data_IF_230698433150
#
_entry.id   IF_230698433150
#
_cell.length_a   1.000
_cell.length_b   1.000
_cell.length_c   1.000
_cell.angle_alpha   90.00
_cell.angle_beta   90.00
_cell.angle_gamma   90.00
#
_symmetry.space_group_name_H-M   'P 1'
#
loop_
_entity.id
_entity.type
_entity.pdbx_description
1 polymer ?
#
# COMPACT_ATOMS: atom_id res chain seq x y z
N UNK A 1 -9.88 -3.35 -13.73
CA UNK A 1 -10.47 -1.64 -14.58
C UNK A 1 -11.19 -0.85 -13.41
N UNK A 2 -12.65 -1.27 -13.64
CA UNK A 2 -12.69 -0.11 -12.29
C UNK A 2 -12.80 -0.05 -10.95
N UNK A 3 -12.43 -1.59 -10.51
CA UNK A 3 -12.13 -1.97 -8.97
C UNK A 3 -10.87 -1.07 -8.65
N UNK A 4 -9.73 -1.33 -9.58
CA UNK A 4 -8.43 -0.44 -9.21
C UNK A 4 -8.77 1.02 -8.88
N UNK A 5 -9.60 1.54 -10.25
CA UNK A 5 -9.36 2.78 -10.73
C UNK A 5 -10.15 3.67 -9.34
N UNK A 6 -10.79 2.86 -8.53
CA UNK A 6 -11.62 3.72 -7.04
C UNK A 6 -11.12 3.13 -5.87
N UNK A 7 -9.82 1.75 -6.04
CA UNK A 7 -9.13 1.45 -5.06
C UNK A 7 -7.82 2.65 -5.23
N UNK A 8 -7.48 2.96 -5.96
CA UNK A 8 -6.50 3.74 -6.58
C UNK A 8 -6.74 4.93 -6.58
N UNK A 9 -7.39 6.04 -6.19
CA UNK A 9 -8.62 7.28 -6.48
C UNK A 9 -8.23 7.81 -7.75
N UNK A 10 -7.88 6.87 -8.93
CA UNK A 10 -7.57 7.35 -10.39
C UNK A 10 -8.94 7.79 -10.72
N UNK A 11 -10.00 7.66 -10.51
CA UNK A 11 -11.25 8.07 -10.75
C UNK A 11 -11.47 9.69 -11.08
N UNK A 12 -11.68 10.08 -12.53
CA UNK A 12 -11.77 12.21 -12.09
C UNK A 12 -13.39 12.38 -11.24
N UNK A 13 -14.04 11.79 -11.35
CA UNK A 13 -15.42 11.67 -10.56
C UNK A 13 -15.88 10.55 -10.52
N UNK A 14 -16.34 10.28 -8.56
CA UNK A 14 -17.20 9.07 -8.57
C UNK A 14 -18.37 9.56 -9.22
N UNK A 15 -18.93 10.57 -9.80
CA UNK A 15 -20.99 10.89 -10.46
C UNK A 15 -19.96 10.61 -12.52
N UNK A 16 -19.10 11.05 -12.42
CA UNK A 16 -19.36 9.98 -14.26
C UNK A 16 -19.31 8.37 -13.96
N UNK A 17 -18.29 8.06 -13.14
CA UNK A 17 -18.32 6.33 -12.90
C UNK A 17 -20.07 6.00 -12.87
N UNK A 18 -20.78 6.79 -12.07
CA UNK A 18 -22.06 6.45 -11.90
C UNK A 18 -23.22 6.86 -13.28
N UNK A 19 -22.73 8.10 -13.82
CA UNK A 19 -23.46 8.42 -14.66
C UNK A 19 -22.96 6.96 -16.07
N UNK A 20 -22.01 6.45 -16.30
CA UNK A 20 -21.32 5.40 -17.36
C UNK A 20 -21.99 4.33 -16.74
N UNK A 21 -22.25 4.08 -15.63
CA UNK A 21 -23.07 2.52 -15.28
C UNK A 21 -24.21 2.56 -15.42
N UNK A 22 -24.67 3.54 -15.03
CA UNK A 22 -26.38 4.29 -15.25
C UNK A 22 -26.43 4.45 -17.14
N UNK A 23 -25.88 4.37 -18.08
CA UNK A 23 -25.93 4.36 -19.40
C UNK A 23 -25.56 3.29 -19.54
N UNK A 24 -24.79 2.16 -19.04
CA UNK A 24 -25.00 0.58 -19.63
C UNK A 24 -25.64 0.06 -19.17
N UNK A 25 -26.67 0.25 -18.03
CA UNK A 25 -27.13 -0.21 -17.37
C UNK A 25 -28.94 -0.35 -18.73
N UNK A 26 -28.86 0.85 -19.12
CA UNK A 26 -29.62 1.02 -20.42
C UNK A 26 -29.47 0.43 -21.17
N UNK A 27 -28.68 -0.09 -21.82
CA UNK A 27 -27.84 -0.61 -23.19
C UNK A 27 -28.31 -2.40 -22.34
N UNK A 28 -27.69 -2.37 -21.70
CA UNK A 28 -27.40 -4.25 -21.38
C UNK A 28 -28.25 -4.41 -20.59
N UNK A 29 -28.99 -4.00 -19.16
CA UNK A 29 -30.00 -4.29 -18.73
C UNK A 29 -29.42 -4.33 -17.01
N UNK A 30 -30.22 -4.43 -16.39
CA UNK A 30 -29.85 -4.37 -14.34
C UNK A 30 -28.97 -5.24 -14.07
N UNK A 31 -29.22 -6.05 -14.60
CA UNK A 31 -28.59 -8.00 -13.86
C UNK A 31 -26.74 -7.62 -14.35
N UNK A 32 -26.88 -6.77 -15.06
CA UNK A 32 -24.90 -6.84 -15.77
C UNK A 32 -24.24 -5.76 -14.74
N UNK A 33 -24.83 -4.67 -14.10
CA UNK A 33 -24.26 -3.59 -13.92
C UNK A 33 -24.38 -3.63 -12.35
N UNK A 34 -25.29 -4.44 -12.03
CA UNK A 34 -25.88 -4.54 -10.81
C UNK A 34 -24.36 -4.58 -9.46
N UNK A 35 -23.75 -5.55 -9.72
CA UNK A 35 -22.07 -5.58 -9.24
C UNK A 35 -21.37 -4.38 -9.23
N UNK A 36 -20.93 -3.63 -9.89
CA UNK A 36 -20.67 -2.04 -10.42
C UNK A 36 -21.54 -1.07 -9.45
N UNK A 37 -22.48 -1.29 -9.85
CA UNK A 37 -23.14 -0.59 -8.58
C UNK A 37 -23.15 -0.38 -7.19
N UNK A 38 -23.14 -1.44 -6.78
CA UNK A 38 -22.62 -1.88 -5.39
C UNK A 38 -21.19 -1.70 -4.98
N UNK A 39 -20.28 -2.05 -5.97
CA UNK A 39 -18.47 -1.57 -5.54
C UNK A 39 -18.99 -0.16 -5.28
N UNK A 40 -19.38 0.81 -6.35
CA UNK A 40 -19.68 2.32 -6.17
C UNK A 40 -20.26 2.41 -4.74
N UNK A 41 -21.29 1.93 -4.20
CA UNK A 41 -21.87 2.19 -2.80
C UNK A 41 -21.25 2.10 -1.73
N UNK A 42 -20.43 0.61 -2.06
CA UNK A 42 -19.61 0.79 -0.46
C UNK A 42 -18.50 2.03 -0.97
N UNK A 43 -17.88 1.86 -2.25
CA UNK A 43 -17.16 2.77 -2.04
C UNK A 43 -17.27 4.26 -1.26
N UNK A 44 -18.53 4.58 -2.00
CA UNK A 44 -18.96 5.88 -0.64
C UNK A 44 -18.92 5.78 0.36
N UNK A 45 -18.82 4.48 0.99
CA UNK A 45 -19.20 4.16 2.68
C UNK A 45 -17.93 4.26 3.32
N UNK A 46 -16.83 4.47 2.88
CA UNK A 46 -15.68 4.52 3.37
C UNK A 46 -15.16 6.02 3.70
N UNK A 47 -15.69 7.61 2.98
CA UNK A 47 -15.24 8.20 3.81
C UNK A 47 -16.36 8.79 5.10
N UNK A 48 -17.53 8.03 5.22
CA UNK A 48 -18.24 8.09 6.40
C UNK A 48 -17.70 7.24 7.25
N UNK A 49 -17.15 6.01 7.32
CA UNK A 49 -16.68 5.02 8.29
C UNK A 49 -14.61 5.84 8.79
N UNK A 50 -14.46 6.52 8.13
CA UNK A 50 -13.12 6.87 8.31
C UNK A 50 -13.52 8.43 9.08
N UNK A 51 -14.32 8.91 8.66
CA UNK A 51 -15.05 10.10 9.11
C UNK A 51 -15.07 9.99 10.97
N UNK A 52 -15.65 8.82 11.12
CA UNK A 52 -15.94 8.40 12.32
C UNK A 52 -14.65 7.78 13.31
N UNK A 53 -14.00 7.08 12.33
CA UNK A 53 -12.54 6.43 12.94
C UNK A 53 -11.46 7.70 13.57
N UNK A 54 -11.77 8.79 12.77
CA UNK A 54 -11.06 10.26 12.93
C UNK A 54 -11.42 10.76 14.68
N UNK A 55 -13.10 10.69 14.62
CA UNK A 55 -13.26 10.76 16.07
C UNK A 55 -13.19 10.54 16.97
N UNK A 56 -13.25 9.41 16.88
CA UNK A 56 -12.74 8.58 17.83
C UNK A 56 -11.58 8.33 18.02
N UNK A 57 -10.48 8.83 17.28
CA UNK A 57 -9.30 8.81 17.73
C UNK A 57 -9.01 10.00 18.57
N UNK A 58 -9.98 11.29 17.88
CA UNK A 58 -9.51 12.19 18.73
C UNK A 58 -10.04 12.42 20.06
N UNK A 59 -11.45 11.64 20.14
CA UNK A 59 -11.65 11.49 21.35
C UNK A 59 -11.34 10.42 22.47
N UNK A 60 -10.20 9.42 22.34
CA UNK A 60 -9.84 8.79 23.18
C UNK A 60 -8.21 9.45 23.19
N UNK A 61 -7.89 10.77 22.96
CA UNK A 61 -6.05 10.97 23.12
C UNK A 61 -5.38 9.94 22.53
N UNK A 62 -5.56 9.31 21.48
CA UNK A 62 -4.84 8.37 20.92
C UNK A 62 -4.07 9.11 20.55
N UNK A 63 -2.92 8.92 20.32
CA UNK A 63 -1.70 9.56 19.47
C UNK A 63 -1.60 8.70 18.46
N UNK A 64 -2.01 8.96 17.68
CA UNK A 64 -1.55 8.33 16.45
C UNK A 64 -0.66 9.14 15.45
N UNK A 65 0.39 8.87 15.58
CA UNK A 65 1.56 9.10 15.37
C UNK A 65 1.14 9.32 13.64
N UNK A 66 1.07 8.54 12.89
CA UNK A 66 0.90 8.41 11.58
C UNK A 66 -0.39 8.83 11.49
N UNK A 67 -1.11 9.79 10.03
CA UNK A 67 -2.27 9.68 9.37
C UNK A 67 -2.75 8.46 9.15
N UNK A 68 -3.60 7.60 9.52
CA UNK A 68 -4.07 6.62 8.74
C UNK A 68 -5.59 6.69 8.02
N UNK A 69 -5.06 5.98 7.01
CA UNK A 69 -6.87 5.51 6.11
C UNK A 69 -7.24 4.39 6.05
N UNK A 70 -8.35 4.20 5.73
CA UNK A 70 -8.42 2.45 5.25
C UNK A 70 -9.61 2.38 4.46
N UNK A 71 -9.90 1.79 3.11
CA UNK A 71 -10.89 1.28 2.66
C UNK A 71 -12.00 -0.11 3.08
N UNK A 72 -12.69 -0.19 3.58
CA UNK A 72 -13.38 -1.29 3.95
C UNK A 72 -14.21 -1.88 2.49
N UNK A 73 -13.67 -3.12 2.61
CA UNK A 73 -14.38 -3.25 0.76
C UNK A 73 -14.98 -5.38 1.53
N UNK A 74 -16.30 -5.35 1.16
CA UNK A 74 -16.99 -6.03 0.72
C UNK A 74 -16.49 -7.19 0.08
N UNK A 75 -15.69 -8.71 0.30
CA UNK A 75 -15.23 -9.51 0.10
C UNK A 75 -16.46 -10.33 -1.52
N UNK A 76 -17.52 -10.11 -1.42
CA UNK A 76 -18.78 -10.35 -2.69
C UNK A 76 -18.56 -9.92 -3.69
N UNK A 77 -18.24 -8.12 -3.50
CA UNK A 77 -18.41 -7.57 -4.59
C UNK A 77 -16.67 -7.14 -5.43
N UNK A 78 -15.86 -7.42 -4.69
CA UNK A 78 -14.47 -6.37 -5.17
C UNK A 78 -13.85 -7.81 -5.88
N UNK A 79 -13.00 -7.98 -6.80
CA UNK A 79 -12.56 -9.15 -7.65
C UNK A 79 -11.11 -8.77 -6.89
N UNK A 80 -10.60 -8.45 -5.66
CA UNK A 80 -9.47 -8.98 -4.98
C UNK A 80 -9.32 -10.03 -4.16
N UNK A 81 -7.83 -10.64 -4.29
CA UNK A 81 -7.54 -12.07 -3.68
C UNK A 81 -6.47 -11.70 -2.82
N UNK A 82 -6.17 -12.26 -1.60
CA UNK A 82 -5.08 -11.95 -0.71
C UNK A 82 -4.03 -12.68 -1.74
N UNK A 83 -3.01 -12.04 -1.71
CA UNK A 83 -2.01 -12.83 -2.84
C UNK A 83 -0.59 -13.33 -1.94
N UNK A 84 -0.21 -13.20 -0.26
CA UNK A 84 0.83 -13.81 0.41
C UNK A 84 0.85 -13.26 2.08
N UNK A 85 0.97 -14.09 2.57
CA UNK A 85 1.95 -13.83 3.83
C UNK A 85 2.61 -12.81 4.03
N UNK A 86 2.57 -11.66 4.58
CA UNK A 86 3.12 -10.36 4.70
C UNK A 86 3.39 -9.69 6.02
N UNK A 87 4.59 -9.52 6.79
CA UNK A 87 5.04 -9.42 7.79
C UNK A 87 4.93 -7.53 7.95
N UNK A 88 3.67 -7.19 8.76
CA UNK A 88 3.42 -5.66 8.91
C UNK A 88 4.75 -5.17 9.15
N UNK A 89 5.51 -4.10 9.44
CA UNK A 89 6.26 -3.34 10.12
C UNK A 89 5.28 -2.68 11.20
N UNK A 90 6.43 -2.25 12.05
CA UNK A 90 5.97 -2.74 13.87
C UNK A 90 5.12 -1.34 13.84
N UNK A 91 5.64 -0.23 13.39
CA UNK A 91 5.70 1.43 12.88
C UNK A 91 3.97 1.85 12.82
N UNK A 92 4.08 0.48 11.71
CA UNK A 92 2.18 0.47 11.13
C UNK A 92 1.33 -0.89 12.38
N UNK A 93 1.37 -1.47 12.72
CA UNK A 93 0.95 -2.39 13.80
C UNK A 93 0.02 -1.48 14.49
N UNK A 94 0.39 -0.78 15.54
CA UNK A 94 -0.27 0.27 16.44
C UNK A 94 -1.66 0.46 15.62
N UNK A 95 -1.61 1.46 14.42
CA UNK A 95 -2.94 1.96 13.91
C UNK A 95 -3.52 0.97 13.24
N UNK A 96 -3.14 -0.20 12.57
CA UNK A 96 -3.93 -1.14 12.36
C UNK A 96 -4.71 -1.91 13.48
N UNK A 97 -4.27 -2.47 14.74
CA UNK A 97 -4.58 -2.83 15.65
C UNK A 97 -5.74 -1.83 16.21
N UNK A 98 -5.67 -0.64 16.55
CA UNK A 98 -6.67 0.42 16.97
C UNK A 98 -7.77 0.56 15.77
N UNK A 99 -7.45 0.52 14.68
CA UNK A 99 -8.47 0.45 13.72
C UNK A 99 -9.20 -0.75 14.07
N UNK A 100 -8.92 -2.49 13.60
CA UNK A 100 -9.85 -3.54 14.37
C UNK A 100 -10.84 -3.50 15.27
N UNK A 101 -10.18 -2.40 16.40
CA UNK A 101 -10.47 -2.35 17.49
C UNK A 101 -12.12 -1.87 17.51
N UNK A 102 -11.36 0.00 16.82
CA UNK A 102 -12.70 0.44 16.75
C UNK A 102 -13.84 -0.29 16.01
N UNK A 103 -13.52 -0.89 14.75
CA UNK A 103 -14.11 -1.56 13.76
C UNK A 103 -14.88 -3.00 14.17
N UNK A 104 -14.53 -3.60 14.94
CA UNK A 104 -14.95 -5.20 15.96
C UNK A 104 -16.44 -4.21 17.05
N UNK A 105 -15.65 -3.53 17.48
CA UNK A 105 -16.66 -2.27 18.09
C UNK A 105 -17.65 -2.14 17.78
N UNK A 106 -17.91 -1.40 16.37
CA UNK A 106 -19.33 -0.69 15.56
C UNK A 106 -19.97 -2.21 14.80
N UNK A 107 -18.89 -3.25 14.45
CA UNK A 107 -19.72 -4.17 13.29
C UNK A 107 -19.31 -5.93 14.18
N UNK A 108 -19.96 -6.05 15.27
CA UNK A 108 -19.98 -7.41 15.72
C UNK A 108 -19.93 -8.63 14.88
N UNK A 109 -18.59 -9.35 15.26
CA UNK A 109 -18.47 -10.81 14.63
C UNK A 109 -18.27 -10.50 12.63
N UNK A 110 -17.65 -9.37 12.71
CA UNK A 110 -16.73 -9.11 11.15
C UNK A 110 -15.27 -9.62 10.85
N UNK A 111 -14.97 -10.33 10.38
CA UNK A 111 -13.41 -10.59 10.44
C UNK A 111 -12.83 -9.85 9.22
N UNK A 112 -12.12 -8.60 9.77
CA UNK A 112 -11.54 -7.98 8.54
C UNK A 112 -10.01 -8.64 7.87
N UNK A 113 -9.70 -8.84 6.53
CA UNK A 113 -8.74 -8.73 6.09
C UNK A 113 -7.76 -7.99 5.00
N UNK A 114 -6.54 -7.78 5.33
CA UNK A 114 -5.86 -7.04 5.05
C UNK A 114 -5.31 -6.87 3.88
N UNK A 115 -5.46 -6.12 2.67
CA UNK A 115 -4.97 -6.59 1.15
C UNK A 115 -3.41 -5.67 1.29
N UNK A 116 -2.89 -5.80 1.78
CA UNK A 116 -1.13 -5.02 1.82
C UNK A 116 -0.68 -4.50 0.09
N UNK A 117 -1.07 -5.50 -0.93
CA UNK A 117 -0.59 -4.95 -2.06
C UNK A 117 -1.23 -4.20 -2.91
N UNK A 118 -2.27 -3.55 -2.01
CA UNK A 118 -3.08 -2.53 -2.68
C UNK A 118 -2.87 -1.09 -1.84
N UNK A 119 -2.29 -1.36 -0.61
CA UNK A 119 -2.09 -0.59 0.48
C UNK A 119 -0.39 0.51 -0.27
N UNK A 120 -0.53 1.53 0.44
CA UNK A 120 0.28 2.83 -0.07
C UNK A 120 0.45 3.75 1.02
N UNK A 121 1.43 4.62 0.97
CA UNK A 121 1.14 5.75 2.29
C UNK A 121 2.91 6.69 1.53
N UNK A 122 3.18 7.35 2.79
CA UNK A 122 4.10 8.06 2.27
C UNK A 122 5.14 8.06 3.23
N UNK A 123 6.70 8.19 3.21
CA UNK A 123 7.74 7.75 3.96
C UNK A 123 8.50 9.23 3.69
N UNK A 124 9.14 9.80 4.96
CA UNK A 124 9.86 10.75 5.03
C UNK A 124 11.21 10.49 5.19
N UNK A 125 12.16 10.54 3.87
CA UNK A 125 13.90 10.21 4.16
C UNK A 125 14.40 11.33 4.48
N UNK A 126 15.06 11.33 6.24
CA UNK A 126 15.63 12.20 6.65
C UNK A 126 17.38 11.88 6.38
N UNK A 127 17.56 10.57 6.05
CA UNK A 127 19.07 10.39 5.89
C UNK A 127 19.79 10.81 4.80
N UNK A 128 18.97 11.77 3.53
CA UNK A 128 19.58 12.62 2.45
C UNK A 128 19.50 14.23 3.15
N UNK A 129 20.76 14.57 2.10
CA UNK A 129 21.17 16.20 2.86
C UNK A 129 19.45 16.93 2.69
N UNK A 130 18.56 16.45 1.77
CA UNK A 130 17.43 17.13 2.04
C UNK A 130 16.11 16.25 2.10
N UNK A 131 15.24 16.77 2.73
CA UNK A 131 14.06 16.00 3.65
C UNK A 131 12.92 15.91 2.01
N UNK A 132 13.41 14.29 1.67
CA UNK A 132 12.59 13.97 0.48
C UNK A 132 10.75 12.97 1.84
N UNK A 133 9.59 13.36 0.48
CA UNK A 133 9.17 12.70 0.52
C UNK A 133 8.77 11.45 -0.12
N UNK A 134 8.96 9.61 0.30
CA UNK A 134 8.44 8.88 -0.71
C UNK A 134 6.96 8.37 -0.64
N UNK A 135 6.41 8.54 -1.94
CA UNK A 135 4.98 7.65 -2.37
C UNK A 135 5.29 6.50 -2.31
N UNK A 136 4.87 5.67 -1.10
CA UNK A 136 5.78 4.09 -1.32
C UNK A 136 4.54 3.09 -0.98
N UNK A 137 4.32 1.90 -1.90
CA UNK A 137 3.60 1.11 -1.69
C UNK A 137 4.05 0.47 -0.14
N UNK A 138 2.64 -0.61 0.01
CA UNK A 138 3.18 -0.76 1.60
C UNK A 138 4.50 -2.17 1.74
N UNK A 139 4.53 -2.75 0.50
CA UNK A 139 5.56 -3.69 0.64
C UNK A 139 7.44 -2.73 0.35
N UNK A 140 7.22 -2.13 -0.50
CA UNK A 140 8.44 -0.67 -0.83
C UNK A 140 8.68 -0.24 0.77
N UNK A 141 7.75 0.30 1.45
CA UNK A 141 7.88 0.87 2.82
C UNK A 141 8.33 -0.48 3.63
N UNK A 142 7.97 -1.67 3.92
CA UNK A 142 8.75 -2.09 4.62
C UNK A 142 10.28 -2.47 4.41
N UNK A 143 10.41 -2.73 3.62
CA UNK A 143 11.85 -3.13 2.66
C UNK A 143 12.76 -1.66 3.25
N UNK A 144 12.29 -0.23 3.26
CA UNK A 144 12.97 1.03 3.57
C UNK A 144 12.75 1.09 4.82
N UNK A 145 11.61 0.52 5.50
CA UNK A 145 11.83 1.13 7.52
C UNK A 145 13.18 -0.19 7.71
N UNK A 146 13.23 -1.10 7.48
CA UNK A 146 14.46 -2.22 8.01
C UNK A 146 15.71 -1.53 7.92
N UNK A 147 15.98 -0.08 7.06
CA UNK A 147 17.66 0.58 6.97
C UNK A 147 17.59 1.14 7.82
N UNK A 148 16.51 1.49 8.76
CA UNK A 148 16.57 1.99 10.03
C UNK A 148 17.23 1.47 11.16
N UNK A 149 17.43 0.19 11.03
CA UNK A 149 18.46 -1.11 12.35
C UNK A 149 19.36 -1.47 11.60
N UNK A 150 19.40 -1.10 10.21
CA UNK A 150 20.79 -1.61 9.57
C UNK A 150 21.21 -0.87 8.29
N UNK A 151 22.32 -0.33 7.85
CA UNK A 151 22.17 0.02 6.23
C UNK A 151 22.62 -0.72 5.19
N UNK A 152 22.88 -2.35 5.99
CA UNK A 152 23.05 -3.45 4.89
C UNK A 152 22.40 -4.50 4.63
N UNK A 153 21.75 -5.13 4.22
CA UNK A 153 20.80 -6.29 4.40
C UNK A 153 20.76 -7.73 3.11
N UNK A 154 21.29 -8.47 3.57
CA UNK A 154 20.91 -9.43 2.17
C UNK A 154 19.54 -9.46 1.87
N UNK A 155 19.32 -10.22 0.48
CA UNK A 155 18.03 -10.38 -0.01
C UNK A 155 17.43 -11.22 0.99
N UNK A 156 17.84 -12.23 1.05
CA UNK A 156 17.69 -13.61 2.05
C UNK A 156 17.04 -13.09 3.17
N UNK A 157 17.90 -12.28 3.92
CA UNK A 157 17.39 -11.34 5.45
C UNK A 157 16.04 -10.47 4.90
N UNK A 158 16.40 -9.73 4.13
CA UNK A 158 14.99 -8.69 3.46
C UNK A 158 13.45 -10.10 3.32
N UNK A 159 13.87 -10.84 2.96
CA UNK A 159 12.45 -11.98 2.59
C UNK A 159 12.08 -12.43 3.81
N UNK A 160 12.97 -13.01 4.79
CA UNK A 160 12.58 -13.32 6.62
C UNK A 160 12.11 -12.38 6.86
N UNK A 161 12.37 -11.24 6.80
CA UNK A 161 11.82 -10.20 7.89
C UNK A 161 10.55 -9.73 7.16
N UNK A 162 10.51 -9.21 5.71
CA UNK A 162 9.15 -9.18 5.21
C UNK A 162 8.22 -10.43 4.91
N UNK A 163 8.65 -11.52 4.70
CA UNK A 163 8.19 -12.47 4.19
C UNK A 163 7.34 -12.01 2.83
N UNK A 164 7.99 -11.31 1.71
CA UNK A 164 6.84 -11.03 0.36
C UNK A 164 7.57 -11.85 -0.27
N UNK A 165 6.87 -12.62 -1.30
CA UNK A 165 6.78 -13.65 -2.18
C UNK A 165 7.98 -12.99 -2.82
N UNK A 166 8.87 -13.95 -3.06
CA UNK A 166 10.43 -14.02 -3.67
C UNK A 166 10.14 -13.07 -5.04
N UNK A 167 9.27 -13.42 -6.00
CA UNK A 167 8.83 -12.98 -7.11
C UNK A 167 8.78 -11.56 -7.16
N UNK A 168 8.13 -11.23 -6.06
CA UNK A 168 7.35 -9.66 -5.74
C UNK A 168 8.73 -9.12 -5.33
N UNK A 169 9.44 -9.58 -4.60
CA UNK A 169 10.04 -8.66 -3.64
C UNK A 169 11.00 -8.69 -4.27
N UNK A 170 11.85 -9.14 -5.67
CA UNK A 170 12.91 -9.07 -6.47
C UNK A 170 12.29 -7.79 -7.56
N UNK A 171 11.49 -8.07 -7.98
CA UNK A 171 10.45 -7.04 -8.77
C UNK A 171 10.75 -5.18 -8.20
N UNK A 172 10.45 -5.64 -6.81
CA UNK A 172 10.83 -4.22 -5.64
C UNK A 172 12.11 -3.86 -5.75
N UNK A 173 12.58 -4.87 -5.35
CA UNK A 173 14.07 -4.30 -5.47
C UNK A 173 14.45 -3.63 -7.05
N UNK A 174 14.56 -4.03 -7.70
CA UNK A 174 15.25 -3.85 -8.89
C UNK A 174 14.48 -2.22 -9.02
N UNK A 175 12.94 -2.12 -8.59
CA UNK A 175 12.75 -0.62 -8.85
C UNK A 175 13.33 0.71 -7.81
N UNK A 176 13.71 0.09 -6.55
CA UNK A 176 14.14 0.74 -5.77
C UNK A 176 15.61 0.76 -6.06
N UNK A 177 16.59 -0.34 -6.64
CA UNK A 177 18.06 -0.09 -7.08
C UNK A 177 18.24 1.17 -8.09
N UNK A 178 17.03 0.93 -9.27
CA UNK A 178 16.87 1.47 -10.16
C UNK A 178 16.67 3.02 -10.26
N UNK A 179 15.87 3.58 -8.73
CA UNK A 179 15.36 4.85 -8.65
C UNK A 179 17.00 5.31 -7.94
N UNK A 180 17.64 4.83 -7.85
CA UNK A 180 18.65 5.34 -6.77
C UNK A 180 18.32 5.06 -5.22
N UNK A 181 17.47 4.61 -4.79
CA UNK A 181 17.20 4.46 -3.03
C UNK A 181 18.15 3.42 -2.41
N UNK A 182 18.02 2.45 -3.36
CA UNK A 182 19.42 1.41 -2.88
C UNK A 182 20.31 0.96 -3.95
N UNK A 183 21.33 0.65 -3.63
CA UNK A 183 22.26 0.44 -4.24
C UNK A 183 22.84 -1.39 -3.84
N UNK A 184 23.12 -2.15 -5.09
CA UNK A 184 23.74 -3.28 -5.12
C UNK A 184 25.00 -3.62 -4.86
N UNK A 185 25.57 -3.80 -3.79
CA UNK A 185 27.34 -4.10 -3.68
C UNK A 185 27.82 -4.50 -4.70
N UNK A 186 27.11 -5.61 -5.11
CA UNK A 186 27.66 -6.90 -5.92
C UNK A 186 27.44 -6.18 -7.93
N UNK A 187 26.74 -5.50 -8.21
CA UNK A 187 26.37 -5.42 -9.67
C UNK A 187 25.93 -3.77 -9.42
N UNK A 188 27.29 -3.18 -10.43
CA UNK A 188 26.85 -1.69 -10.90
C UNK A 188 25.65 -1.80 -11.66
N UNK A 189 24.86 -0.33 -11.57
CA UNK A 189 23.62 -0.08 -11.93
C UNK A 189 23.36 0.39 -13.22
N UNK A 190 24.48 0.60 -14.06
CA UNK A 190 24.47 0.15 -15.65
C UNK A 190 24.27 -1.45 -16.11
N UNK A 191 24.42 -2.31 -15.38
CA UNK A 191 24.55 -3.93 -15.44
C UNK A 191 23.13 -4.68 -14.93
N UNK A 192 22.39 -3.53 -14.60
CA UNK A 192 21.01 -3.80 -13.78
C UNK A 192 20.33 -4.72 -14.71
N UNK A 193 19.62 -5.79 -14.59
CA UNK A 193 18.62 -6.04 -15.37
C UNK A 193 17.97 -6.94 -14.36
N UNK A 194 16.24 -7.18 -14.13
CA UNK A 194 15.54 -7.53 -13.40
C UNK A 194 16.04 -8.75 -13.31
N UNK A 195 16.75 -10.21 -13.60
CA UNK A 195 16.92 -11.39 -13.40
C UNK A 195 18.04 -11.40 -12.37
N UNK A 196 19.19 -10.59 -12.79
CA UNK A 196 20.60 -10.59 -12.23
C UNK A 196 20.27 -10.99 -10.59
N UNK A 197 19.35 -9.91 -10.02
CA UNK A 197 19.59 -10.35 -8.41
C UNK A 197 19.36 -11.53 -8.11
N UNK A 198 20.09 -12.11 -6.98
CA UNK A 198 20.24 -13.43 -6.31
C UNK A 198 20.14 -13.23 -4.43
N UNK A 199 19.80 -13.91 -4.19
CA UNK A 199 19.20 -13.96 -2.63
C UNK A 199 20.79 -13.66 -1.39
N UNK A 200 21.89 -14.01 -2.23
CA UNK A 200 22.78 -13.96 -1.64
C UNK A 200 23.12 -12.27 -1.83
N UNK A 201 22.69 -11.61 -2.74
CA UNK A 201 23.34 -9.98 -2.76
C UNK A 201 23.00 -9.12 -1.82
N UNK A 202 23.74 -8.29 -1.79
CA UNK A 202 23.93 -7.25 0.14
C UNK A 202 23.17 -5.97 -0.90
N UNK A 203 22.46 -5.40 -0.59
CA UNK A 203 21.81 -4.48 -1.03
C UNK A 203 21.83 -3.94 0.62
N UNK A 204 22.47 -2.74 0.19
CA UNK A 204 22.78 -1.12 0.91
C UNK A 204 21.79 0.41 0.89
N UNK A 205 21.08 0.98 1.59
CA UNK A 205 21.02 2.00 1.60
C UNK A 205 21.85 3.20 0.63
N UNK A 206 21.37 4.26 -0.37
CA UNK A 206 22.23 5.37 -1.05
C UNK A 206 22.27 6.91 -0.21
N UNK A 207 22.83 6.59 0.97
CA UNK A 207 23.37 8.19 1.71
C UNK A 207 23.28 9.20 0.44
N UNK A 208 23.95 8.78 -0.61
CA UNK A 208 24.07 10.19 -1.62
C UNK A 208 22.71 10.49 -2.25
N UNK A 209 21.55 9.54 -2.13
CA UNK A 209 20.46 9.89 -2.82
C UNK A 209 20.31 11.52 -3.36
N UNK A 210 20.32 11.72 -4.60
CA UNK A 210 19.61 13.35 -4.81
C UNK A 210 18.52 13.14 -6.22
N UNK A 211 17.63 13.42 -5.77
CA UNK A 211 16.54 13.74 -6.94
C UNK A 211 16.33 15.08 -7.65
N UNK A 212 16.29 15.55 -8.33
CA UNK A 212 16.12 17.01 -9.08
C UNK A 212 14.31 17.05 -9.45
N UNK A 213 13.72 15.70 -9.11
CA UNK A 213 12.47 15.89 -9.53
C UNK A 213 11.35 15.72 -8.34
N UNK A 214 10.55 17.33 -7.79
CA UNK A 214 9.50 17.14 -7.24
C UNK A 214 8.67 16.76 -7.91
N UNK A 215 7.71 15.72 -8.09
CA UNK A 215 5.85 14.89 -8.12
C UNK A 215 6.29 14.16 -8.12
#
# INVERSE_FOLDING_TARGET
>A
MLAERLVYERSASVDYEKMMITQFQKECGHMYTLKLNKMIENFCLKENLMKKYQEHCENQQSLCNINFSCMVLATNLWPFSVISDFNLPFELASSIDNFIQFYCHQHNKQKLTWLYQYSRGELHAYFTKSTYVLQVSAYEMAILLLYNNSLEWTIEQIYKKTHIKTDILMEILYILIKSDLLTCLQIRKEDLKEKNLQMGHMIRLNDNFTRYKMK
#
